data_IF_999175538785
#
_entry.id   IF_999175538785
#
_cell.length_a   1.000
_cell.length_b   1.000
_cell.length_c   1.000
_cell.angle_alpha   90.00
_cell.angle_beta   90.00
_cell.angle_gamma   90.00
#
_symmetry.space_group_name_H-M   'P 1'
#
loop_
_entity.id
_entity.type
_entity.pdbx_description
1 polymer ?
#
# COMPACT_ATOMS: atom_id res chain seq x y z
N UNK A 1 3.04 12.48 7.25
CA UNK A 1 2.02 11.51 7.87
C UNK A 1 2.18 10.04 7.97
N UNK A 2 1.91 9.53 8.39
CA UNK A 2 2.00 8.21 8.03
C UNK A 2 0.68 7.35 7.12
N UNK A 3 0.53 6.86 6.12
CA UNK A 3 -0.59 6.65 5.42
C UNK A 3 -0.87 4.81 5.54
N UNK A 4 -1.41 4.37 5.44
CA UNK A 4 -1.85 2.82 5.09
C UNK A 4 -2.81 2.45 4.11
N UNK A 5 -2.07 1.70 3.67
CA UNK A 5 -3.29 0.98 2.23
C UNK A 5 -3.34 -0.57 2.58
N UNK A 6 -4.64 -1.09 3.28
CA UNK A 6 -4.57 -2.47 3.44
C UNK A 6 -5.29 -3.00 2.28
N UNK A 7 -4.65 -4.23 2.37
CA UNK A 7 -5.70 -5.21 1.43
C UNK A 7 -7.14 -5.21 1.54
N UNK A 8 -7.71 -4.94 0.24
CA UNK A 8 -9.16 -5.27 0.07
C UNK A 8 -9.97 -6.77 0.44
N UNK A 9 -10.36 -6.93 1.37
CA UNK A 9 -11.04 -8.29 2.03
C UNK A 9 -12.29 -8.61 1.49
N UNK A 10 -13.17 -7.97 1.01
CA UNK A 10 -14.42 -8.21 0.42
C UNK A 10 -14.41 -9.25 -0.81
N UNK A 11 -15.31 -9.87 -1.11
CA UNK A 11 -15.08 -10.99 -1.93
C UNK A 11 -15.35 -10.15 -3.23
N UNK A 12 -14.61 -10.84 -4.50
CA UNK A 12 -14.65 -10.22 -5.84
C UNK A 12 -14.30 -8.38 -5.29
N UNK A 13 -13.35 -8.18 -4.43
CA UNK A 13 -12.72 -6.77 -4.74
C UNK A 13 -11.38 -6.88 -4.86
N UNK A 14 -11.23 -6.35 -6.12
CA UNK A 14 -9.74 -6.54 -6.40
C UNK A 14 -9.04 -5.18 -6.88
N UNK A 15 -9.65 -3.57 -6.76
CA UNK A 15 -9.02 -2.46 -6.65
C UNK A 15 -8.31 -2.58 -5.44
N UNK A 16 -7.60 -1.77 -5.40
CA UNK A 16 -6.15 -1.03 -4.50
C UNK A 16 -6.66 0.49 -4.27
N UNK A 17 -6.18 0.81 -2.92
CA UNK A 17 -6.30 2.51 -2.99
C UNK A 17 -5.78 3.32 -3.95
N UNK A 18 -4.45 2.96 -3.78
CA UNK A 18 -3.30 3.23 -4.12
C UNK A 18 -2.57 2.35 -5.72
N UNK A 19 -2.55 3.25 -6.34
CA UNK A 19 -1.44 2.90 -7.48
C UNK A 19 0.29 3.09 -6.55
N UNK A 20 1.23 2.70 -7.34
CA UNK A 20 2.71 2.62 -7.08
C UNK A 20 2.72 4.08 -7.76
N UNK A 21 2.73 4.90 -8.72
CA UNK A 21 2.83 5.88 -9.58
C UNK A 21 2.36 6.90 -7.72
N UNK A 22 0.67 6.65 -7.52
CA UNK A 22 0.13 7.30 -6.23
C UNK A 22 0.94 7.39 -5.03
N UNK A 23 1.50 6.47 -4.53
CA UNK A 23 2.49 5.82 -3.78
C UNK A 23 3.66 6.81 -3.65
N UNK A 24 4.42 6.75 -4.61
CA UNK A 24 5.51 7.78 -4.84
C UNK A 24 5.29 9.19 -4.95
N UNK A 25 4.06 9.27 -5.54
CA UNK A 25 3.83 10.84 -5.32
C UNK A 25 4.00 11.11 -3.71
N UNK A 26 2.74 10.72 -2.90
CA UNK A 26 3.18 10.54 -1.34
C UNK A 26 4.22 10.72 -0.86
N UNK A 27 4.97 9.86 -0.98
CA UNK A 27 6.46 9.77 -0.53
C UNK A 27 7.08 10.94 -0.58
N UNK A 28 6.83 11.54 -2.44
CA UNK A 28 7.79 13.11 -2.76
C UNK A 28 6.99 14.07 -1.45
N UNK A 29 6.47 13.76 -1.59
CA UNK A 29 5.87 15.49 -0.54
C UNK A 29 6.40 15.05 0.79
N UNK A 30 6.76 13.87 1.27
CA UNK A 30 7.09 13.40 2.89
C UNK A 30 6.41 12.56 3.82
N UNK A 31 5.63 11.95 2.91
CA UNK A 31 4.71 11.04 3.84
C UNK A 31 5.35 9.45 3.53
N UNK A 32 5.28 9.22 4.82
CA UNK A 32 5.64 7.42 5.24
C UNK A 32 4.42 6.56 4.59
N UNK A 33 4.86 5.32 3.31
CA UNK A 33 3.25 4.77 3.00
C UNK A 33 3.20 3.33 3.36
N UNK A 34 3.07 2.31 4.34
CA UNK A 34 3.07 1.30 4.56
C UNK A 34 1.76 0.67 3.64
N UNK A 35 2.12 -0.76 2.75
CA UNK A 35 1.24 -1.25 1.90
C UNK A 35 1.32 -2.36 2.32
N UNK A 36 -0.03 -2.68 2.69
CA UNK A 36 0.16 -4.88 3.15
C UNK A 36 0.31 -5.32 1.62
N UNK A 37 1.37 -6.61 2.08
CA UNK A 37 1.56 -7.48 1.15
C UNK A 37 0.37 -7.85 0.29
N UNK A 38 0.58 -7.79 -0.95
CA UNK A 38 -0.25 -8.53 -1.69
C UNK A 38 -1.51 -7.93 -2.26
N UNK A 39 -1.15 -6.36 -1.67
CA UNK A 39 -2.72 -5.54 -1.54
C UNK A 39 -3.09 -4.94 -2.87
N UNK A 40 -1.92 -4.50 -3.72
CA UNK A 40 -1.91 -4.38 -5.32
C UNK A 40 -2.05 -5.45 -6.32
N UNK A 41 -1.96 -6.61 -6.17
CA UNK A 41 -2.08 -7.93 -6.96
C UNK A 41 -3.41 -8.33 -7.47
N UNK A 42 -4.51 -7.59 -7.30
CA UNK A 42 -5.76 -8.00 -7.88
C UNK A 42 -5.96 -6.64 -8.64
N UNK A 43 -5.42 -5.67 -8.90
CA UNK A 43 -5.16 -4.65 -9.68
C UNK A 43 -4.04 -4.58 -10.59
N UNK A 44 -3.31 -5.75 -10.38
CA UNK A 44 -2.13 -6.19 -11.56
C UNK A 44 -0.79 -5.06 -10.73
N UNK A 45 -0.47 -4.50 -9.82
CA UNK A 45 0.87 -4.50 -9.49
C UNK A 45 1.20 -4.97 -8.12
N UNK A 46 2.57 -5.25 -8.54
CA UNK A 46 3.49 -6.34 -7.75
C UNK A 46 3.75 -5.60 -6.22
N UNK A 47 4.17 -6.08 -5.53
CA UNK A 47 4.67 -6.23 -4.08
C UNK A 47 6.13 -5.12 -4.46
N UNK A 48 6.93 -5.94 -5.48
CA UNK A 48 8.13 -5.18 -5.54
C UNK A 48 7.74 -3.68 -6.66
N UNK A 49 6.81 -3.69 -7.17
CA UNK A 49 6.60 -2.08 -7.79
C UNK A 49 6.32 -0.78 -6.43
N UNK A 50 5.82 -1.53 -5.65
CA UNK A 50 5.21 -0.55 -4.49
C UNK A 50 6.42 -0.31 -3.66
N UNK A 51 7.52 -1.30 -3.31
CA UNK A 51 9.14 -1.06 -3.13
C UNK A 51 9.70 -0.57 -3.85
N UNK A 52 9.85 -0.27 -4.88
CA UNK A 52 10.52 0.83 -6.01
C UNK A 52 10.00 1.88 -6.05
N UNK A 53 8.83 2.35 -5.48
CA UNK A 53 8.22 3.55 -5.35
C UNK A 53 8.48 3.97 -3.95
N UNK A 54 9.31 2.83 -3.12
CA UNK A 54 9.04 3.43 -2.03
C UNK A 54 8.53 3.22 -0.98
N UNK A 55 7.28 2.27 -0.59
CA UNK A 55 6.70 1.70 0.03
C UNK A 55 7.06 1.20 1.15
N UNK A 56 6.53 1.30 2.09
CA UNK A 56 7.08 -0.27 3.24
C UNK A 56 6.21 -1.13 3.15
N UNK A 57 6.61 -2.47 3.22
CA UNK A 57 5.30 -3.52 2.69
C UNK A 57 5.11 -3.78 4.20
N UNK A 58 4.02 -4.06 4.61
CA UNK A 58 3.50 -4.92 5.96
C UNK A 58 3.00 -6.30 5.66
N UNK A 59 3.24 -7.28 6.56
CA UNK A 59 2.88 -8.87 6.37
C UNK A 59 1.28 -8.61 6.53
N UNK A 60 0.82 -8.23 7.75
CA UNK A 60 -0.20 -8.13 8.46
C UNK A 60 -1.34 -6.74 7.88
N UNK A 61 -2.56 -6.89 7.86
CA UNK A 61 -3.75 -5.43 8.60
C UNK A 61 -3.82 -5.01 9.20
N UNK A 62 -3.60 -5.64 10.62
CA UNK A 62 -3.06 -5.31 11.89
C UNK A 62 -1.69 -4.24 11.96
N UNK A 63 -1.20 -4.61 11.50
CA UNK A 63 0.52 -3.70 11.21
C UNK A 63 0.37 -2.40 10.48
N UNK A 64 -0.29 -2.23 9.13
CA UNK A 64 -1.39 -1.22 8.48
C UNK A 64 -1.54 -0.41 9.60
N UNK A 65 -2.97 -0.71 10.28
CA UNK A 65 -3.20 0.26 10.83
C UNK A 65 -2.42 0.62 12.67
N UNK A 66 -1.62 0.12 13.05
CA UNK A 66 -0.69 0.18 14.02
C UNK A 66 0.02 1.67 13.62
N UNK A 67 0.23 1.13 12.56
CA UNK A 67 1.59 1.95 11.84
C UNK A 67 1.37 3.37 11.26
N UNK A 68 0.11 3.50 10.77
CA UNK A 68 -0.60 4.43 10.06
C UNK A 68 -1.03 6.15 11.14
N UNK A 69 -1.26 6.99 10.76
CA UNK A 69 -2.08 7.58 11.31
C UNK A 69 -3.78 7.77 10.89
#
# INVERSE_FOLDING_TARGET
>A
MKIGIPKEIKDNEFRVSATPGGVYELISEGHMVFVQKDAGLGSGYSNKEYIDSGAIMTDTIEEVYEKSD
#
